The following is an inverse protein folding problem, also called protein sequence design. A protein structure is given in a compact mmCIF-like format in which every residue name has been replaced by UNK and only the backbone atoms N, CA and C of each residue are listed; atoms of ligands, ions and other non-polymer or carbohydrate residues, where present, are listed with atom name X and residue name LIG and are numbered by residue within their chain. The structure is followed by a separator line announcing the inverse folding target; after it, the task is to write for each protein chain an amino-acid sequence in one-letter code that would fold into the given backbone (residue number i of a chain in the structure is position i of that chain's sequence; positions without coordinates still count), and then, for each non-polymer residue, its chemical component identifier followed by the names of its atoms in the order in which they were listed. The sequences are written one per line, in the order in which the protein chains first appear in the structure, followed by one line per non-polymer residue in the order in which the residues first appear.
data_IF_219905913619
#
_entry.id   IF_219905913619
#
_cell.length_a   1.000
_cell.length_b   1.000
_cell.length_c   1.000
_cell.angle_alpha   90.00
_cell.angle_beta   90.00
_cell.angle_gamma   90.00
#
_symmetry.space_group_name_H-M   'P 1'
#
loop_
_entity.id
_entity.type
_entity.pdbx_description
1 polymer ?
#
# COMPACT_ATOMS: atom_id res chain seq x y z
N UNK A 1 22.62 15.72 9.44
CA UNK A 1 21.23 16.03 10.90
C UNK A 1 21.72 15.20 11.70
N UNK A 2 21.96 14.96 13.10
CA UNK A 2 21.74 14.03 14.57
C UNK A 2 20.63 14.36 15.11
N UNK A 3 20.22 13.54 15.96
CA UNK A 3 19.01 14.31 16.67
C UNK A 3 19.49 13.82 18.27
N UNK A 4 19.08 14.48 19.01
CA UNK A 4 18.87 13.47 20.58
C UNK A 4 18.01 13.00 20.99
N UNK A 5 18.47 12.21 21.15
CA UNK A 5 17.46 10.79 21.42
C UNK A 5 17.57 9.85 22.63
N UNK A 6 17.14 9.98 24.18
CA UNK A 6 17.60 9.48 25.47
C UNK A 6 18.52 9.97 25.49
N UNK A 7 18.93 11.59 25.12
CA UNK A 7 20.51 11.69 25.71
C UNK A 7 21.95 11.29 24.60
N UNK A 8 21.38 10.78 23.88
CA UNK A 8 22.50 10.36 22.88
C UNK A 8 22.20 11.19 21.60
N UNK A 9 23.07 11.68 20.90
CA UNK A 9 23.35 12.35 19.88
C UNK A 9 23.35 11.10 18.22
N UNK A 10 22.51 10.73 17.77
CA UNK A 10 22.37 9.82 17.07
C UNK A 10 22.03 10.24 15.29
N UNK A 11 22.66 10.07 14.14
CA UNK A 11 22.42 9.75 12.88
C UNK A 11 20.51 9.55 12.92
N UNK A 12 19.69 11.22 12.35
CA UNK A 12 18.82 11.12 12.17
C UNK A 12 18.30 10.57 10.57
N UNK A 13 17.40 9.85 10.71
CA UNK A 13 16.96 9.07 9.30
C UNK A 13 15.58 10.45 8.75
N UNK A 14 16.42 11.54 8.15
CA UNK A 14 15.63 12.08 7.37
C UNK A 14 14.39 12.24 6.69
N UNK A 15 14.63 10.75 6.10
CA UNK A 15 13.49 10.22 5.73
C UNK A 15 12.27 10.02 6.48
N UNK A 16 11.94 10.02 7.78
CA UNK A 16 11.00 9.56 8.50
C UNK A 16 10.26 11.38 8.78
N UNK A 17 11.15 12.15 8.67
CA UNK A 17 10.44 13.53 8.64
C UNK A 17 9.62 13.90 7.01
N UNK A 18 10.19 13.03 6.06
CA UNK A 18 9.81 12.95 4.80
C UNK A 18 8.77 12.57 4.34
N UNK A 19 8.95 11.21 4.78
CA UNK A 19 7.42 10.19 4.89
C UNK A 19 6.31 11.04 5.48
N UNK A 20 6.64 11.36 6.66
CA UNK A 20 5.51 11.79 7.59
C UNK A 20 5.04 13.00 6.85
N UNK A 21 5.69 14.01 6.62
CA UNK A 21 4.85 15.54 5.72
C UNK A 21 4.33 15.00 4.68
N UNK A 22 4.79 14.33 3.82
CA UNK A 22 4.17 13.57 2.80
C UNK A 22 2.86 13.38 2.82
N UNK A 23 2.66 11.98 4.29
CA UNK A 23 1.94 11.40 5.05
C UNK A 23 0.74 12.52 5.36
N UNK A 24 0.81 13.74 5.62
CA UNK A 24 0.16 14.95 6.06
C UNK A 24 -0.85 15.73 5.27
N UNK A 25 0.15 15.06 3.36
CA UNK A 25 -0.65 15.89 2.11
C UNK A 25 0.31 16.65 1.55
N UNK A 26 1.71 16.88 2.09
CA UNK A 26 2.46 17.58 1.30
C UNK A 26 3.42 16.78 0.27
N UNK A 27 3.48 17.69 -1.23
CA UNK A 27 4.34 16.96 -2.37
C UNK A 27 5.78 17.04 -1.91
N UNK A 28 6.41 16.78 -2.78
CA UNK A 28 7.48 15.78 -2.36
C UNK A 28 8.21 17.84 -2.18
N UNK A 29 8.16 18.38 -3.02
CA UNK A 29 8.89 19.48 -2.87
C UNK A 29 8.58 20.75 -1.86
N UNK A 30 7.30 20.24 -1.09
CA UNK A 30 7.42 21.33 -0.54
C UNK A 30 7.29 20.34 1.29
N UNK A 31 7.30 19.31 1.03
CA UNK A 31 8.17 18.50 2.01
C UNK A 31 9.45 18.94 2.39
N UNK A 32 10.41 18.81 1.86
CA UNK A 32 12.04 19.01 0.95
C UNK A 32 12.10 20.32 1.87
N UNK A 33 11.76 21.65 0.93
CA UNK A 33 11.52 22.92 1.60
C UNK A 33 11.72 23.22 2.98
N UNK A 34 10.25 22.50 3.28
CA UNK A 34 10.24 22.72 4.77
C UNK A 34 11.62 22.27 5.80
N UNK A 35 11.49 21.17 4.99
CA UNK A 35 12.82 20.40 5.90
C UNK A 35 14.04 20.65 6.86
N UNK A 36 14.27 21.63 4.85
CA UNK A 36 15.71 21.91 4.69
C UNK A 36 15.72 23.61 5.48
N UNK A 37 14.70 24.24 6.01
CA UNK A 37 14.20 25.48 6.59
C UNK A 37 14.48 24.73 8.12
N UNK A 38 13.91 24.27 8.26
CA UNK A 38 13.63 23.82 9.48
C UNK A 38 14.96 23.09 10.53
N UNK A 39 15.92 22.34 9.31
CA UNK A 39 17.11 22.38 9.82
C UNK A 39 18.24 23.18 10.06
N UNK A 40 18.16 24.12 9.05
CA UNK A 40 19.03 25.07 8.97
C UNK A 40 18.90 26.10 10.04
N UNK A 41 17.59 25.97 10.64
CA UNK A 41 17.43 27.00 12.00
C UNK A 41 18.35 26.48 13.24
N UNK A 42 18.40 25.55 13.22
CA UNK A 42 19.06 24.76 14.37
C UNK A 42 20.42 25.55 14.42
N UNK A 43 21.03 25.87 13.30
CA UNK A 43 22.64 26.65 13.23
C UNK A 43 23.84 25.44 13.10
N UNK A 44 23.23 23.86 12.91
CA UNK A 44 24.31 23.07 13.01
C UNK A 44 23.83 22.23 14.64
N UNK A 45 23.34 22.99 15.49
CA UNK A 45 22.88 22.25 17.20
C UNK A 45 22.67 21.19 16.31
N UNK A 46 22.18 19.66 17.35
CA UNK A 46 21.89 18.50 17.11
C UNK A 46 20.19 18.86 18.24
N UNK A 47 19.04 19.00 17.59
CA UNK A 47 18.07 18.98 18.44
C UNK A 47 17.43 17.89 18.93
N UNK A 48 16.70 17.86 20.21
CA UNK A 48 16.06 17.07 20.31
C UNK A 48 14.61 16.71 19.57
N UNK A 49 13.66 15.98 19.83
CA UNK A 49 12.94 15.46 18.90
C UNK A 49 11.24 16.49 19.05
N UNK A 50 11.48 16.73 20.44
CA UNK A 50 10.12 17.67 20.92
C UNK A 50 11.06 19.19 20.08
N UNK A 51 11.85 19.53 19.86
CA UNK A 51 12.74 20.56 19.01
C UNK A 51 11.99 20.93 17.60
N UNK A 52 12.75 19.85 17.44
CA UNK A 52 12.16 19.21 15.80
C UNK A 52 10.88 19.53 15.28
N UNK A 53 9.99 18.88 16.61
CA UNK A 53 8.53 18.90 16.27
C UNK A 53 8.40 20.10 16.35
N UNK A 54 8.17 20.41 17.47
CA UNK A 54 7.74 22.47 17.67
C UNK A 54 8.08 23.21 16.40
N UNK A 55 9.45 22.94 15.76
CA UNK A 55 9.66 23.86 14.82
C UNK A 55 9.10 23.76 13.73
N UNK A 56 8.73 22.22 13.24
CA UNK A 56 7.95 21.80 12.02
C UNK A 56 6.33 22.55 12.57
N UNK A 57 5.55 22.46 13.52
CA UNK A 57 4.53 22.89 13.92
C UNK A 57 4.30 24.34 13.50
N UNK A 58 5.66 25.21 13.65
CA UNK A 58 5.33 26.74 13.65
C UNK A 58 5.68 26.72 11.88
N UNK A 59 6.35 25.79 11.48
CA UNK A 59 6.32 26.23 9.72
C UNK A 59 4.35 25.50 9.10
N UNK A 60 4.29 24.65 9.59
CA UNK A 60 2.94 24.29 9.12
C UNK A 60 1.86 25.31 9.84
N UNK A 61 2.07 26.02 10.53
CA UNK A 61 0.57 27.59 10.85
C UNK A 61 -0.50 27.56 9.78
N UNK A 62 0.31 28.14 8.91
CA UNK A 62 -0.33 28.32 7.56
C UNK A 62 -0.80 27.73 6.66
N UNK A 63 -0.58 26.04 6.72
CA UNK A 63 -1.31 25.24 6.17
C UNK A 63 -2.01 24.18 7.21
N UNK A 64 -3.15 24.56 7.77
CA UNK A 64 -4.27 24.11 8.51
C UNK A 64 -4.36 22.81 8.23
N UNK A 65 -4.68 22.36 7.42
CA UNK A 65 -5.12 20.95 7.33
C UNK A 65 -3.61 19.46 7.61
N UNK A 66 -2.38 20.32 6.92
CA UNK A 66 -1.66 19.88 7.25
C UNK A 66 -0.94 19.66 8.65
N UNK A 67 -0.67 20.60 9.20
CA UNK A 67 -0.52 21.11 10.48
C UNK A 67 -1.75 19.95 11.37
N UNK A 68 -3.28 19.93 11.39
CA UNK A 68 -3.90 19.19 12.19
C UNK A 68 -3.56 17.77 11.87
N UNK A 69 -3.24 17.18 10.38
CA UNK A 69 -2.69 15.72 10.13
C UNK A 69 -1.68 15.56 10.62
N UNK A 70 -0.03 16.31 10.68
CA UNK A 70 0.76 16.34 11.60
C UNK A 70 0.65 15.98 12.84
N UNK A 71 -0.07 16.71 13.61
CA UNK A 71 -0.54 16.81 15.01
C UNK A 71 -0.70 14.99 15.34
N UNK A 72 -1.99 14.67 14.48
CA UNK A 72 -2.50 13.57 14.80
C UNK A 72 -1.06 12.51 14.16
N UNK A 73 -0.54 12.84 13.45
CA UNK A 73 0.89 11.35 13.40
C UNK A 73 1.59 11.36 14.45
N UNK A 74 1.92 13.36 15.07
CA UNK A 74 3.02 13.24 16.38
C UNK A 74 2.29 12.40 17.65
N UNK A 75 1.03 12.59 17.38
CA UNK A 75 -0.01 11.62 18.21
C UNK A 75 -0.07 10.17 18.72
N UNK A 76 -0.14 9.65 17.41
CA UNK A 76 -0.28 8.28 16.59
C UNK A 76 1.00 7.60 17.61
N UNK A 77 2.40 8.48 17.24
CA UNK A 77 3.22 8.00 17.39
C UNK A 77 3.95 7.94 18.88
N UNK A 78 3.09 8.58 19.57
CA UNK A 78 3.14 8.55 21.68
C UNK A 78 2.29 7.59 21.91
N UNK A 79 1.42 7.25 21.28
CA UNK A 79 0.63 6.09 21.48
C UNK A 79 0.81 4.87 20.96
N UNK A 80 1.59 4.40 20.25
CA UNK A 80 2.06 3.11 19.47
C UNK A 80 3.04 2.53 21.25
N UNK A 81 3.59 3.55 21.82
CA UNK A 81 3.99 2.99 22.82
C UNK A 81 3.23 3.09 24.24
N UNK A 82 2.07 3.64 23.93
CA UNK A 82 1.38 3.02 25.25
C UNK A 82 0.58 1.70 25.78
N UNK A 83 -0.01 2.26 27.34
CA UNK A 83 -0.88 0.78 27.10
C UNK A 83 -2.21 1.38 27.43
N UNK A 84 -2.89 -0.27 26.35
CA UNK A 84 -2.85 -0.83 25.51
C UNK A 84 -1.81 -0.18 23.97
N UNK A 85 -1.33 -0.62 23.63
CA UNK A 85 -0.58 0.20 22.50
C UNK A 85 -1.71 0.41 20.91
N UNK A 86 -1.26 1.72 20.40
CA UNK A 86 -2.12 1.60 19.19
C UNK A 86 -1.71 0.84 18.26
N UNK A 87 -2.28 0.29 17.05
CA UNK A 87 -2.19 -0.86 16.25
C UNK A 87 -1.46 0.03 15.29
N UNK A 88 -0.33 -0.97 14.75
CA UNK A 88 0.24 -0.34 13.83
C UNK A 88 -0.36 -0.40 12.23
N UNK A 89 0.15 0.42 11.57
CA UNK A 89 -0.90 0.72 10.49
C UNK A 89 -0.81 -0.49 9.19
N UNK A 90 -1.36 -0.99 8.82
CA UNK A 90 -0.68 -2.14 7.35
C UNK A 90 -1.60 -1.46 6.24
N UNK A 91 -1.12 -0.93 5.07
CA UNK A 91 -1.50 -0.45 3.98
C UNK A 91 -2.26 -1.92 3.41
N UNK A 92 -3.05 -2.27 2.78
CA UNK A 92 -3.38 -3.15 1.71
C UNK A 92 -3.52 -2.38 0.29
N UNK A 93 -2.66 -2.46 -0.80
CA UNK A 93 -3.38 -1.98 -2.30
C UNK A 93 -3.50 -3.00 -3.28
N UNK A 94 -4.79 -2.88 -3.75
CA UNK A 94 -5.14 -3.92 -4.38
C UNK A 94 -5.66 -3.88 -5.70
N UNK A 95 -5.62 -4.67 -6.37
CA UNK A 95 -6.16 -5.01 -7.84
C UNK A 95 -5.61 -5.90 -8.91
N UNK A 96 -6.26 -5.76 -9.96
CA UNK A 96 -5.67 -6.79 -11.06
C UNK A 96 -4.37 -6.06 -11.58
N UNK A 97 -3.26 -7.12 -12.67
CA UNK A 97 -2.18 -6.69 -13.19
C UNK A 97 -2.01 -5.41 -13.97
N UNK A 98 -0.97 -4.03 -13.92
CA UNK A 98 -1.34 -2.96 -14.39
C UNK A 98 -2.37 -1.86 -14.07
N UNK A 99 -2.98 -1.96 -12.48
CA UNK A 99 -3.35 -0.98 -12.39
C UNK A 99 -2.91 0.17 -11.26
N UNK A 100 -1.30 0.09 -11.62
CA UNK A 100 -0.17 1.28 -11.13
C UNK A 100 0.04 0.67 -9.29
N UNK A 101 -0.96 0.26 -9.11
CA UNK A 101 -0.50 -0.56 -7.48
C UNK A 101 1.01 -0.89 -7.02
N UNK A 102 1.97 -1.10 -7.75
CA UNK A 102 2.71 -1.32 -7.50
C UNK A 102 3.79 -0.05 -7.34
N UNK A 103 3.77 1.32 -8.26
CA UNK A 103 4.50 2.45 -8.38
C UNK A 103 3.75 3.21 -6.71
N UNK A 104 2.21 3.04 -6.69
CA UNK A 104 1.65 3.95 -5.79
C UNK A 104 2.67 2.97 -4.29
N UNK A 105 2.47 2.13 -4.45
CA UNK A 105 3.09 0.78 -2.88
C UNK A 105 3.96 1.45 -2.59
N UNK A 106 5.02 1.59 -3.88
CA UNK A 106 6.85 2.28 -3.27
C UNK A 106 6.52 3.80 -3.10
N UNK A 107 5.51 4.60 -3.37
CA UNK A 107 5.17 5.93 -2.95
C UNK A 107 4.97 5.72 -1.44
N UNK A 108 4.06 5.26 -1.33
CA UNK A 108 2.93 4.98 -0.19
C UNK A 108 4.44 4.29 1.44
N UNK A 109 5.22 3.55 0.70
CA UNK A 109 6.09 2.56 1.48
C UNK A 109 6.98 3.93 1.80
N UNK A 110 7.35 4.97 1.19
CA UNK A 110 8.31 6.02 1.70
C UNK A 110 7.28 6.96 2.99
N UNK A 111 6.25 7.48 2.84
CA UNK A 111 4.87 8.17 2.99
C UNK A 111 4.56 7.86 4.07
N UNK A 112 4.57 6.25 4.38
CA UNK A 112 4.54 5.51 5.84
C UNK A 112 5.35 5.40 6.31
N UNK A 113 7.00 5.79 5.93
CA UNK A 113 7.79 4.89 6.39
C UNK A 113 8.03 3.89 6.98
N UNK A 114 7.00 3.32 6.22
CA UNK A 114 7.08 1.68 5.95
C UNK A 114 8.03 1.02 6.14
N UNK A 115 8.52 -0.10 7.88
CA UNK A 115 10.00 -0.70 7.29
C UNK A 115 9.22 -2.19 7.05
N UNK A 116 8.06 -2.30 6.36
CA UNK A 116 7.97 -4.32 5.86
C UNK A 116 7.25 -3.56 4.50
N UNK A 117 7.59 -4.62 3.40
CA UNK A 117 6.78 -4.37 1.93
C UNK A 117 6.71 -6.00 1.50
N UNK A 118 5.53 -6.17 1.02
CA UNK A 118 4.94 -7.34 0.87
C UNK A 118 4.48 -7.32 -0.67
N UNK A 119 4.80 -8.24 -1.29
CA UNK A 119 4.32 -8.11 -2.60
C UNK A 119 3.79 -9.63 -2.85
N UNK A 120 2.55 -9.68 -3.28
CA UNK A 120 1.93 -10.96 -3.49
C UNK A 120 2.70 -11.70 -4.59
N UNK A 121 3.02 -11.41 -5.82
CA UNK A 121 3.51 -11.70 -6.40
C UNK A 121 5.02 -12.56 -5.69
N UNK A 122 5.61 -11.97 -5.10
CA UNK A 122 6.57 -12.21 -4.50
C UNK A 122 6.70 -13.42 -3.73
N UNK A 123 4.87 -13.65 -2.51
CA UNK A 123 5.28 -14.80 -2.50
C UNK A 123 4.51 -15.63 -3.19
N UNK A 124 4.00 -15.68 -4.75
CA UNK A 124 3.74 -16.43 -5.27
C UNK A 124 5.04 -17.19 -5.72
N UNK A 125 5.96 -16.17 -6.18
CA UNK A 125 7.61 -17.14 -6.52
C UNK A 125 8.00 -17.56 -5.40
N UNK A 126 7.90 -17.57 -4.11
CA UNK A 126 8.11 -18.66 -3.06
C UNK A 126 7.50 -20.09 -3.23
N UNK A 127 6.67 -19.77 -3.23
CA UNK A 127 5.40 -20.93 -3.25
C UNK A 127 6.07 -21.95 -4.73
N UNK A 128 6.71 -21.08 -6.07
CA UNK A 128 7.01 -22.09 -6.96
C UNK A 128 8.13 -23.10 -6.55
N UNK A 129 8.54 -22.84 -5.33
CA UNK A 129 10.25 -23.15 -5.29
C UNK A 129 9.96 -24.29 -4.50
N UNK A 130 8.54 -24.50 -3.73
CA UNK A 130 8.20 -25.82 -2.75
C UNK A 130 6.84 -26.48 -3.69
N UNK A 131 6.22 -26.03 -4.27
CA UNK A 131 5.31 -26.64 -5.25
C UNK A 131 5.78 -27.01 -7.12
N UNK A 132 5.17 -28.07 -7.60
CA UNK A 132 5.53 -28.33 -8.64
C UNK A 132 4.15 -27.68 -9.79
N UNK A 133 4.99 -27.51 -10.91
CA UNK A 133 3.83 -26.91 -11.82
C UNK A 133 3.14 -28.48 -12.34
N UNK A 134 3.12 -29.34 -12.59
CA UNK A 134 2.41 -30.78 -12.33
C UNK A 134 1.12 -30.18 -11.87
N UNK A 135 1.54 -30.03 -10.23
CA UNK A 135 0.19 -30.29 -9.09
C UNK A 135 -0.45 -29.09 -9.01
N UNK A 136 0.21 -27.85 -9.09
CA UNK A 136 -0.18 -26.41 -8.74
C UNK A 136 -0.06 -25.31 -10.25
N UNK A 137 -0.67 -25.86 -11.30
CA UNK A 137 -0.19 -25.69 -12.64
C UNK A 137 -0.56 -23.81 -12.56
N UNK A 138 -1.86 -23.44 -11.73
CA UNK A 138 -2.31 -21.99 -11.47
C UNK A 138 -0.97 -21.15 -11.16
N UNK A 139 -0.02 -21.74 -10.26
CA UNK A 139 0.95 -20.77 -9.67
C UNK A 139 2.28 -20.10 -10.79
N UNK A 140 2.45 -20.48 -12.05
CA UNK A 140 3.35 -20.94 -13.22
C UNK A 140 2.43 -20.30 -14.24
N UNK A 141 1.71 -19.37 -14.27
CA UNK A 141 1.10 -18.77 -14.91
C UNK A 141 0.29 -17.15 -14.69
N UNK A 142 0.31 -16.34 -15.74
CA UNK A 142 -0.21 -14.71 -15.31
C UNK A 142 -1.79 -15.49 -14.33
N UNK A 143 -2.41 -14.49 -13.28
CA UNK A 143 -3.87 -14.23 -13.13
C UNK A 143 -4.66 -14.54 -14.40
N UNK A 144 -4.48 -13.64 -15.38
CA UNK A 144 -6.00 -13.40 -16.42
C UNK A 144 -5.39 -15.01 -17.23
N UNK A 145 -4.28 -16.07 -17.01
CA UNK A 145 -4.59 -16.98 -18.14
C UNK A 145 -5.19 -18.36 -16.82
N UNK A 146 -5.13 -18.40 -15.59
CA UNK A 146 -4.93 -19.37 -14.44
C UNK A 146 -6.30 -20.40 -15.11
N UNK A 147 -7.21 -19.85 -15.34
CA UNK A 147 -8.38 -20.57 -16.15
C UNK A 147 -8.42 -21.83 -16.89
N UNK A 148 -7.21 -21.47 -17.65
CA UNK A 148 -6.79 -22.41 -18.34
C UNK A 148 -6.21 -24.07 -17.84
N UNK A 149 -6.11 -23.83 -16.84
CA UNK A 149 -5.16 -24.79 -15.63
C UNK A 149 -6.08 -25.14 -14.53
N UNK A 150 -6.72 -24.40 -13.86
CA UNK A 150 -7.90 -24.48 -12.58
C UNK A 150 -8.46 -23.35 -12.39
N UNK A 151 -9.70 -23.64 -12.04
CA UNK A 151 -10.50 -22.86 -11.58
C UNK A 151 -11.29 -23.53 -10.15
N UNK A 152 -11.57 -22.76 -9.50
CA UNK A 152 -12.24 -22.57 -8.43
C UNK A 152 -12.98 -21.45 -7.53
N UNK A 153 -13.72 -21.53 -6.46
CA UNK A 153 -14.82 -20.51 -6.00
C UNK A 153 -16.39 -21.37 -6.75
N UNK A 154 -17.41 -20.33 -6.67
CA UNK A 154 -18.71 -20.60 -7.34
C UNK A 154 -18.41 -20.41 -8.77
N UNK A 155 -19.42 -21.37 -9.51
CA UNK A 155 -19.66 -22.11 -10.95
C UNK A 155 -20.26 -21.00 -12.14
N UNK A 156 -20.71 -20.11 -11.06
CA UNK A 156 -21.67 -19.14 -11.57
C UNK A 156 -20.65 -17.58 -12.39
N UNK A 157 -19.53 -17.70 -11.66
CA UNK A 157 -18.94 -16.72 -11.80
C UNK A 157 -17.76 -17.10 -13.68
N UNK A 158 -17.62 -15.91 -14.25
CA UNK A 158 -16.56 -16.57 -15.44
C UNK A 158 -15.53 -17.18 -14.97
N UNK A 159 -15.57 -18.33 -15.64
CA UNK A 159 -13.97 -19.52 -15.97
C UNK A 159 -12.37 -18.38 -15.29
N UNK A 160 -12.38 -17.22 -16.19
CA UNK A 160 -11.57 -16.39 -16.02
C UNK A 160 -11.13 -15.87 -14.76
N UNK A 161 -11.89 -15.29 -13.99
CA UNK A 161 -12.61 -14.96 -12.72
C UNK A 161 -12.09 -16.21 -11.64
N UNK A 162 -12.50 -17.38 -11.90
CA UNK A 162 -12.65 -18.60 -11.42
C UNK A 162 -11.06 -19.06 -11.45
N UNK A 163 -10.47 -18.94 -12.59
CA UNK A 163 -8.66 -19.12 -12.46
C UNK A 163 -8.11 -18.46 -11.51
N UNK A 164 -8.50 -16.90 -11.71
CA UNK A 164 -7.92 -16.36 -10.79
C UNK A 164 -7.66 -16.81 -9.23
N UNK A 165 -9.17 -16.84 -9.15
CA UNK A 165 -9.29 -17.42 -7.44
C UNK A 165 -8.65 -18.71 -6.90
N UNK A 166 -8.53 -19.66 -8.32
CA UNK A 166 -7.92 -20.82 -8.00
C UNK A 166 -6.39 -20.78 -7.67
N UNK A 167 -6.21 -19.58 -7.65
CA UNK A 167 -4.56 -19.21 -7.63
C UNK A 167 -4.42 -18.26 -6.25
N UNK A 168 -5.83 -17.62 -5.67
CA UNK A 168 -5.96 -16.82 -4.84
C UNK A 168 -5.82 -17.80 -3.52
N UNK A 169 -6.48 -18.88 -3.78
CA UNK A 169 -6.74 -19.93 -2.68
C UNK A 169 -5.22 -20.36 -1.96
N UNK A 170 -4.24 -20.37 -2.91
CA UNK A 170 -2.83 -20.60 -2.40
C UNK A 170 -2.41 -19.64 -1.77
N UNK A 171 -2.44 -18.30 -2.57
CA UNK A 171 -1.95 -17.51 -2.25
C UNK A 171 -2.31 -16.26 -1.39
N UNK A 172 -3.62 -16.16 -0.93
CA UNK A 172 -4.05 -14.99 -0.07
C UNK A 172 -3.63 -15.41 1.42
N UNK A 173 -4.06 -16.96 1.74
CA UNK A 173 -3.93 -17.18 3.38
C UNK A 173 -2.21 -16.86 3.63
N UNK A 174 -1.22 -17.76 2.77
CA UNK A 174 0.07 -17.00 3.27
C UNK A 174 0.56 -15.37 3.43
N UNK A 175 -0.34 -14.08 2.34
CA UNK A 175 -0.31 -13.06 2.68
C UNK A 175 -0.90 -12.69 4.26
N UNK A 176 -1.86 -13.57 4.30
CA UNK A 176 -2.58 -12.68 5.04
C UNK A 176 -2.36 -13.42 7.04
N UNK A 177 -1.14 -14.18 7.00
CA UNK A 177 -0.25 -14.75 7.85
C UNK A 177 0.70 -13.58 8.27
N UNK A 178 1.38 -13.40 6.91
CA UNK A 178 2.57 -11.96 6.71
C UNK A 178 1.59 -11.07 7.85
N UNK A 179 0.58 -10.64 7.24
CA UNK A 179 0.03 -9.38 8.03
C UNK A 179 -0.34 -9.34 9.18
N UNK A 180 -0.94 -10.90 9.67
CA UNK A 180 -0.95 -11.15 11.31
C UNK A 180 0.70 -10.90 12.15
N UNK A 181 1.80 -11.78 11.27
CA UNK A 181 2.82 -11.21 12.25
C UNK A 181 3.41 -10.09 11.99
N UNK A 182 3.07 -8.79 10.89
CA UNK A 182 3.65 -7.32 10.90
C UNK A 182 3.02 -6.58 12.36
N UNK A 183 1.28 -7.24 12.28
CA UNK A 183 0.31 -6.70 13.36
C UNK A 183 1.38 -6.90 14.51
N UNK A 184 1.41 -8.00 14.77
CA UNK A 184 2.52 -8.65 16.23
C UNK A 184 3.66 -8.03 16.51
N UNK A 185 4.53 -7.65 15.52
CA UNK A 185 5.32 -6.82 15.48
C UNK A 185 5.16 -5.61 15.55
N UNK A 186 4.56 -5.17 15.80
CA UNK A 186 3.72 -3.16 15.87
C UNK A 186 4.12 -2.89 14.40
N UNK A 187 5.09 -2.90 13.54
CA UNK A 187 5.41 -2.83 12.30
C UNK A 187 4.56 -1.97 11.41
N UNK A 188 5.03 -0.96 10.62
CA UNK A 188 3.99 -0.23 9.41
C UNK A 188 4.47 -1.15 8.28
N UNK A 189 3.66 -1.30 6.98
CA UNK A 189 3.68 -2.22 6.36
C UNK A 189 2.91 -1.46 4.87
N UNK A 190 3.14 -1.86 3.86
CA UNK A 190 2.71 -1.91 2.90
C UNK A 190 2.66 -3.12 1.89
N UNK A 191 1.28 -3.95 1.74
CA UNK A 191 0.79 -5.01 1.21
C UNK A 191 0.58 -4.65 -0.16
N UNK A 192 1.00 -5.28 -1.42
CA UNK A 192 0.29 -5.16 -2.73
C UNK A 192 0.53 -6.17 -3.65
N UNK A 193 -0.91 -6.13 -4.02
CA UNK A 193 -1.01 -7.13 -5.45
C UNK A 193 -2.40 -7.46 -5.85
N UNK A 194 -2.59 -8.23 -6.91
CA UNK A 194 -3.50 -9.05 -7.66
C UNK A 194 -4.42 -10.13 -6.45
N UNK A 195 -3.93 -11.02 -5.48
CA UNK A 195 -4.02 -12.00 -4.71
C UNK A 195 -4.83 -11.83 -3.46
N UNK A 196 -5.11 -10.51 -3.39
CA UNK A 196 -6.37 -10.65 -2.00
C UNK A 196 -7.03 -9.83 -2.46
N UNK A 197 -8.35 -10.33 -1.98
CA UNK A 197 -9.53 -10.36 -2.59
C UNK A 197 -9.89 -9.27 -1.58
N UNK A 198 -10.32 -8.08 -2.48
CA UNK A 198 -11.35 -7.12 -1.29
C UNK A 198 -12.07 -7.62 -0.22
N UNK A 199 -11.55 -7.46 1.13
CA UNK A 199 -12.04 -7.48 2.77
C UNK A 199 -11.78 -8.39 2.80
N UNK A 200 -10.78 -9.00 2.25
CA UNK A 200 -10.09 -10.70 3.25
C UNK A 200 -9.73 -10.37 3.77
N UNK A 201 -8.78 -9.09 4.83
CA UNK A 201 -8.12 -8.89 5.80
C UNK A 201 -8.34 -7.95 7.20
N UNK A 202 -10.03 -7.56 6.54
CA UNK A 202 -10.46 -6.55 7.66
C UNK A 202 -10.15 -7.04 8.93
N UNK A 203 -11.24 -7.92 9.49
CA UNK A 203 -11.29 -8.31 10.72
C UNK A 203 -9.53 -8.68 11.19
N UNK A 204 -8.66 -8.82 10.45
CA UNK A 204 -7.02 -8.41 11.07
C UNK A 204 -7.06 -7.38 12.08
N UNK A 205 -7.56 -6.30 12.58
CA UNK A 205 -7.45 -5.16 13.07
C UNK A 205 -7.61 -4.05 12.57
N UNK A 206 -7.95 -2.88 13.73
CA UNK A 206 -8.40 -1.16 13.13
C UNK A 206 -7.22 -0.70 12.45
N UNK A 207 -5.96 -1.61 12.58
CA UNK A 207 -5.04 -0.99 11.84
C UNK A 207 -4.55 -1.04 10.06
N UNK A 208 -5.66 -2.03 9.97
CA UNK A 208 -5.75 -2.77 8.32
C UNK A 208 -6.04 -1.91 7.49
N UNK A 209 -5.94 -1.45 6.23
CA UNK A 209 -6.44 -0.49 5.70
C UNK A 209 -6.64 -1.34 4.24
N UNK A 210 -7.50 -1.61 3.62
CA UNK A 210 -7.46 -2.26 2.16
C UNK A 210 -8.00 -1.05 1.22
N UNK A 211 -7.35 -0.88 0.05
CA UNK A 211 -7.21 0.51 -0.99
C UNK A 211 -7.71 -0.63 -2.08
N UNK A 212 -8.64 -0.68 -3.06
CA UNK A 212 -8.64 -1.02 -4.22
C UNK A 212 -7.75 0.33 -5.58
N UNK A 213 -7.03 -0.08 -6.26
CA UNK A 213 -7.12 0.79 -7.55
C UNK A 213 -7.69 0.37 -8.25
N UNK A 214 -8.09 1.63 -8.95
CA UNK A 214 -9.16 1.34 -10.24
C UNK A 214 -8.58 2.46 -11.14
N UNK A 215 -7.97 2.44 -12.10
CA UNK A 215 -7.97 3.16 -13.27
C UNK A 215 -9.01 3.12 -14.40
N UNK A 216 -9.41 3.58 -14.77
CA UNK A 216 -10.54 4.20 -15.90
C UNK A 216 -9.46 2.86 -17.06
N UNK A 217 -11.15 2.30 -17.96
CA UNK A 217 -10.24 1.12 -19.04
C UNK A 217 -9.33 1.87 -19.68
N UNK A 218 -9.50 2.96 -20.46
CA UNK A 218 -8.42 3.28 -21.64
C UNK A 218 -7.18 3.29 -20.57
N UNK A 219 -7.01 3.79 -19.39
CA UNK A 219 -5.74 4.33 -19.00
C UNK A 219 -5.34 2.84 -18.74
N UNK A 220 -6.31 1.85 -18.11
CA UNK A 220 -5.62 0.90 -17.52
C UNK A 220 -5.13 -0.44 -19.00
N UNK A 221 -5.65 -0.36 -20.12
CA UNK A 221 -5.28 -0.69 -21.06
C UNK A 221 -3.97 -0.08 -21.74
N UNK A 222 -3.66 1.00 -21.65
CA UNK A 222 -2.42 1.76 -22.07
C UNK A 222 -1.15 1.64 -21.17
N UNK A 223 -1.61 1.23 -19.78
CA UNK A 223 -0.36 1.00 -18.88
C UNK A 223 -0.42 -0.71 -19.35
N UNK A 224 -1.30 -1.59 -19.51
CA UNK A 224 -1.44 -3.25 -19.39
C UNK A 224 -0.23 -3.45 -20.65
N UNK A 225 -0.55 -2.63 -21.93
CA UNK A 225 0.37 -2.87 -23.38
C UNK A 225 1.53 -2.37 -22.85
N UNK A 226 1.50 -1.04 -22.83
CA UNK A 226 3.30 -0.59 -21.97
C UNK A 226 3.76 -0.91 -21.35
N UNK A 227 3.36 -1.83 -20.48
CA UNK A 227 4.09 -2.80 -19.33
C UNK A 227 5.30 -3.60 -19.30
N UNK A 228 4.88 -3.95 -20.88
CA UNK A 228 6.17 -4.82 -21.53
C UNK A 228 7.19 -4.09 -22.39
N UNK A 229 6.88 -2.51 -22.77
CA UNK A 229 7.82 -2.08 -23.34
C UNK A 229 8.69 -1.38 -22.16
N UNK A 230 8.12 -0.98 -21.23
CA UNK A 230 8.66 -0.46 -19.61
C UNK A 230 9.59 -1.35 -19.11
N UNK A 231 8.97 -2.53 -18.45
CA UNK A 231 9.46 -3.81 -17.96
C UNK A 231 10.27 -4.65 -18.62
N UNK A 232 10.43 -4.54 -20.16
CA UNK A 232 11.42 -5.62 -20.55
C UNK A 232 11.86 -6.74 -20.31
N UNK A 233 10.46 -7.72 -20.09
CA UNK A 233 10.13 -8.71 -19.61
C UNK A 233 9.97 -9.87 -20.42
N UNK A 234 10.60 -11.00 -20.85
CA UNK A 234 10.90 -11.91 -21.39
C UNK A 234 9.74 -12.95 -21.79
N UNK A 235 8.68 -12.89 -21.04
CA UNK A 235 7.49 -14.03 -21.02
C UNK A 235 6.48 -13.44 -21.20
N UNK A 236 6.23 -12.44 -22.14
CA UNK A 236 5.18 -12.14 -22.72
C UNK A 236 5.32 -11.74 -24.30
N UNK A 237 4.48 -12.00 -25.14
CA UNK A 237 3.74 -12.53 -26.23
C UNK A 237 4.19 -10.75 -26.77
N UNK A 238 4.60 -10.64 -28.04
CA UNK A 238 4.54 -9.60 -29.12
C UNK A 238 2.76 -9.61 -29.89
N UNK A 239 2.42 -10.83 -29.74
CA UNK A 239 1.55 -10.97 -30.43
C UNK A 239 -0.10 -9.70 -30.01
N UNK A 240 -0.58 -9.27 -31.43
CA UNK A 240 -1.57 -7.78 -30.39
C UNK A 240 -2.81 -8.32 -29.86
N UNK A 241 -3.05 -9.49 -30.91
CA UNK A 241 -4.76 -10.13 -30.89
C UNK A 241 -4.44 -11.14 -29.40
N UNK A 242 -3.34 -11.69 -28.75
CA UNK A 242 -2.95 -12.51 -27.90
C UNK A 242 -3.18 -11.20 -26.77
N UNK A 243 -2.10 -10.74 -26.49
CA UNK A 243 -2.46 -8.98 -25.60
C UNK A 243 -3.81 -8.73 -25.32
N UNK A 244 -4.54 -8.25 -25.93
CA UNK A 244 -5.79 -7.75 -26.70
C UNK A 244 -6.74 -8.96 -25.59
N UNK A 245 -6.63 -9.75 -25.66
CA UNK A 245 -7.33 -11.18 -25.24
C UNK A 245 -6.91 -10.92 -23.71
N UNK A 246 -5.70 -10.92 -23.36
CA UNK A 246 -5.21 -11.10 -21.73
C UNK A 246 -5.68 -9.99 -21.30
N UNK A 247 -5.44 -8.55 -21.93
CA UNK A 247 -6.23 -7.98 -21.16
C UNK A 247 -7.81 -7.48 -20.96
N UNK A 248 -8.73 -7.71 -21.70
CA UNK A 248 -9.78 -8.51 -21.81
C UNK A 248 -9.89 -9.34 -20.30
N UNK A 249 -9.17 -10.21 -20.46
CA UNK A 249 -9.39 -10.88 -18.98
C UNK A 249 -8.96 -10.53 -17.51
N UNK A 250 -7.86 -9.67 -18.18
CA UNK A 250 -7.54 -8.63 -16.64
C UNK A 250 -8.39 -7.53 -16.24
N UNK A 251 -8.87 -7.34 -17.32
CA UNK A 251 -10.16 -6.18 -17.02
C UNK A 251 -11.30 -7.34 -16.38
N UNK A 252 -11.67 -8.24 -16.51
CA UNK A 252 -12.71 -8.78 -16.42
C UNK A 252 -12.22 -9.07 -14.87
N UNK A 253 -10.96 -9.66 -14.33
CA UNK A 253 -10.77 -9.58 -12.96
C UNK A 253 -10.89 -8.56 -12.01
N UNK A 254 -10.62 -7.62 -12.58
CA UNK A 254 -10.48 -5.77 -12.24
C UNK A 254 -11.90 -5.52 -11.76
N UNK A 255 -12.94 -5.76 -12.94
CA UNK A 255 -14.09 -5.63 -12.32
C UNK A 255 -14.64 -6.57 -11.33
N UNK A 256 -14.24 -7.61 -11.54
CA UNK A 256 -14.88 -9.18 -10.33
C UNK A 256 -13.99 -8.08 -8.95
N UNK A 257 -12.88 -7.59 -9.05
CA UNK A 257 -12.45 -7.05 -7.69
C UNK A 257 -13.36 -5.43 -7.37
N UNK A 258 -13.64 -4.65 -8.06
CA UNK A 258 -14.56 -3.85 -7.81
C UNK A 258 -15.65 -3.83 -7.20
N UNK A 259 -16.37 -4.76 -7.36
CA UNK A 259 -17.36 -5.73 -7.10
C UNK A 259 -17.30 -6.04 -5.63
N UNK A 260 -16.53 -6.71 -5.47
CA UNK A 260 -15.93 -7.02 -4.01
C UNK A 260 -15.33 -6.21 -3.14
N UNK A 261 -14.78 -5.30 -3.34
CA UNK A 261 -14.68 -3.94 -2.86
C UNK A 261 -15.64 -3.20 -2.11
N UNK A 262 -16.95 -2.80 -3.90
CA UNK A 262 -18.49 -2.28 -3.34
C UNK A 262 -19.14 -3.00 -2.36
N UNK A 263 -18.85 -4.73 -1.98
CA UNK A 263 -19.63 -5.14 -1.62
C UNK A 263 -19.46 -5.43 0.19
N UNK A 264 -18.12 -5.21 0.38
CA UNK A 264 -17.19 -5.22 1.21
C UNK A 264 -17.59 -3.61 1.68
N UNK A 265 -17.13 -2.47 1.23
CA UNK A 265 -17.16 -1.00 1.70
C UNK A 265 -15.73 -0.97 1.80
N UNK A 266 -14.89 -1.55 1.37
CA UNK A 266 -13.50 -0.62 1.46
C UNK A 266 -13.07 0.01 0.47
N UNK A 267 -12.30 1.08 0.43
CA UNK A 267 -11.64 2.12 -0.26
C UNK A 267 -11.69 1.79 -1.59
N UNK A 268 -12.13 2.74 -2.87
CA UNK A 268 -11.99 2.32 -4.13
C UNK A 268 -10.80 3.50 -4.35
N UNK A 269 -9.84 4.15 -4.99
CA UNK A 269 -9.31 4.97 -5.20
C UNK A 269 -9.25 4.62 -7.16
N UNK A 270 -9.47 5.98 -7.72
CA UNK A 270 -9.53 5.80 -9.03
C UNK A 270 -7.88 6.32 -9.33
N UNK A 271 -6.97 5.55 -10.54
CA UNK A 271 -5.92 6.14 -11.05
C UNK A 271 -5.90 6.77 -12.29
N UNK A 272 -6.14 7.55 -12.52
CA UNK A 272 -6.32 8.76 -13.31
C UNK A 272 -4.62 9.87 -13.22
N UNK A 273 -3.82 10.30 -12.16
CA UNK A 273 -2.71 11.06 -11.89
C UNK A 273 -2.27 10.36 -10.78
N UNK A 274 -1.15 9.98 -10.52
CA UNK A 274 -0.55 9.02 -9.55
C UNK A 274 -0.11 9.97 -7.91
N UNK A 275 -0.04 11.61 -7.94
CA UNK A 275 -0.04 12.42 -7.35
C UNK A 275 -1.42 12.47 -6.68
N UNK A 276 -2.38 12.42 -7.21
CA UNK A 276 -3.99 12.65 -6.80
C UNK A 276 -3.74 11.19 -6.19
N UNK A 277 -4.00 10.40 -7.05
CA UNK A 277 -4.11 9.13 -6.40
C UNK A 277 -3.31 8.68 -4.73
N UNK A 278 -1.99 8.90 -5.06
CA UNK A 278 -1.29 8.93 -3.14
C UNK A 278 -1.70 10.16 -2.34
N UNK A 279 -2.34 11.24 -2.76
CA UNK A 279 -3.05 12.15 -1.42
C UNK A 279 -3.97 11.58 -1.60
N UNK A 280 -4.93 10.61 -2.14
CA UNK A 280 -6.17 10.38 -1.48
C UNK A 280 -5.75 9.17 -1.08
N UNK A 281 -5.32 8.19 -1.05
CA UNK A 281 -4.54 7.59 -0.18
C UNK A 281 -3.85 7.77 1.07
N UNK A 282 -3.15 8.75 1.17
CA UNK A 282 -2.46 9.39 2.37
C UNK A 282 -4.09 9.88 3.23
N UNK A 283 -4.97 10.61 2.78
CA UNK A 283 -6.07 11.07 3.50
C UNK A 283 -7.10 9.66 4.28
N UNK A 284 -7.33 8.66 3.08
CA UNK A 284 -7.28 7.11 3.66
C UNK A 284 -7.20 7.04 4.64
N UNK A 285 -5.49 6.83 4.80
CA UNK A 285 -4.77 6.54 6.47
C UNK A 285 -4.80 7.67 7.57
N UNK A 286 -4.94 8.96 7.05
CA UNK A 286 -4.77 9.81 7.91
C UNK A 286 -6.43 9.86 9.03
N UNK A 287 -7.60 9.71 8.06
CA UNK A 287 -8.69 9.55 8.59
C UNK A 287 -8.58 8.06 9.43
N UNK A 288 -8.30 6.80 9.09
CA UNK A 288 -8.06 5.68 9.89
C UNK A 288 -7.46 5.85 11.07
N UNK A 289 -6.12 6.58 11.07
CA UNK A 289 -5.40 6.62 12.51
C UNK A 289 -6.54 7.57 13.39
N UNK A 290 -6.60 8.59 13.04
CA UNK A 290 -8.53 9.31 13.93
C UNK A 290 -9.29 8.94 14.04
N UNK A 291 -9.34 7.49 13.63
CA UNK A 291 -10.70 6.61 13.85
C UNK A 291 -10.18 5.80 15.39
N UNK A 292 -8.91 4.78 14.84
CA UNK A 292 -7.90 4.24 15.91
C UNK A 292 -7.86 4.82 16.62
N UNK A 293 -7.47 6.41 16.81
CA UNK A 293 -7.28 7.23 18.26
C UNK A 293 -8.34 7.17 18.57
N UNK A 294 -9.67 7.73 18.53
CA UNK A 294 -10.84 7.93 19.06
C UNK A 294 -11.61 6.90 19.12
N UNK A 295 -11.18 5.48 18.82
CA UNK A 295 -11.93 4.26 19.06
C UNK A 295 -11.29 3.48 20.46
N UNK A 296 -9.67 4.12 20.71
CA UNK A 296 -8.96 3.40 22.16
C UNK A 296 -9.68 4.60 22.71
N UNK A 297 -9.51 6.02 22.77
CA UNK A 297 -10.31 6.68 23.89
C UNK A 297 -11.48 6.02 24.46
N UNK A 298 -12.56 5.30 23.43
CA UNK A 298 -13.39 5.15 23.90
C UNK A 298 -13.51 4.06 24.67
N UNK A 299 -12.65 3.23 24.74
CA UNK A 299 -12.68 1.49 25.66
C UNK A 299 -11.97 1.92 26.82
#
# INVERSE_FOLDING_TARGET
MKLQIEGQSIPYPMLVLRGRLRLCGLSQTDAEKIIERTVSSFGGADPTDNQMTEALRNRLKLKRSVLDAFDLIVERESLRSASPPLPPTVLVLEGASATGKSMLGIAMTYSLVATRAIGTDTVRQVLRTVHSQKDHPELFCHTYQAHKYKQAGPEELDPIVRGYLAQCELIQPVVRRLVERVLTEGADAVVEGVHVIPGAMRDLGLGVIEVLVDPPADTHRAMFMTKYAAAKLKTVTDDPRVREAEFAATRMIQDYLVEQARGTGIHIVELSDYDRAEKDICNIVIQSVRDMIRTRENK
#
